data_IF_622267284252
#
_entry.id   IF_622267284252
#
_cell.length_a   1.000
_cell.length_b   1.000
_cell.length_c   1.000
_cell.angle_alpha   90.00
_cell.angle_beta   90.00
_cell.angle_gamma   90.00
#
_symmetry.space_group_name_H-M   'P 1'
#
loop_
_entity.id
_entity.type
_entity.pdbx_description
1 polymer ?
#
# COMPACT_ATOMS: atom_id res chain seq x y z
N UNK A 1 -17.48 2.78 1.84
CA UNK A 1 -15.94 2.76 2.49
C UNK A 1 -15.33 3.54 1.28
N UNK A 2 -14.36 3.98 2.12
CA UNK A 2 -12.93 4.46 1.51
C UNK A 2 -11.75 3.36 1.75
N UNK A 3 -10.85 3.31 0.62
CA UNK A 3 -9.51 2.86 0.47
C UNK A 3 -8.91 3.29 1.74
N UNK A 4 -8.10 2.86 2.29
CA UNK A 4 -7.17 3.31 3.66
C UNK A 4 -6.16 3.83 2.58
N UNK A 5 -5.60 3.49 1.64
CA UNK A 5 -4.27 3.37 1.18
C UNK A 5 -4.61 5.07 0.40
N UNK A 6 -5.55 4.95 -0.84
CA UNK A 6 -5.47 6.03 -2.39
C UNK A 6 -7.15 6.90 -2.14
N UNK A 7 -7.60 6.47 -0.85
CA UNK A 7 -8.96 7.28 -0.52
C UNK A 7 -10.19 6.86 -1.72
N UNK A 8 -9.92 6.47 -2.58
CA UNK A 8 -11.19 5.79 -3.61
C UNK A 8 -12.54 5.26 -2.64
N UNK A 9 -13.46 5.69 -3.06
CA UNK A 9 -14.80 4.96 -2.73
C UNK A 9 -15.12 3.89 -3.44
N UNK A 10 -15.25 3.07 -2.56
CA UNK A 10 -15.55 1.44 -2.85
C UNK A 10 -17.25 1.10 -3.90
N UNK A 11 -16.66 1.05 -5.43
CA UNK A 11 -17.71 0.74 -5.84
C UNK A 11 -18.70 -0.58 -5.36
N UNK A 12 -19.89 -0.30 -6.22
CA UNK A 12 -21.14 -1.73 -5.46
C UNK A 12 -20.40 -3.14 -6.06
N UNK A 13 -20.39 -4.01 -5.27
CA UNK A 13 -20.15 -5.66 -5.52
C UNK A 13 -18.25 -5.21 -5.88
N UNK A 14 -17.74 -4.09 -5.51
CA UNK A 14 -16.46 -4.33 -5.23
C UNK A 14 -15.73 -5.30 -3.61
N UNK A 15 -14.61 -6.18 -3.76
CA UNK A 15 -14.27 -6.36 -2.63
C UNK A 15 -13.22 -5.47 -2.28
N UNK A 16 -13.00 -5.28 -1.44
CA UNK A 16 -11.84 -4.35 -0.58
C UNK A 16 -10.75 -5.43 0.54
N UNK A 17 -9.16 -5.64 0.07
CA UNK A 17 -8.54 -6.25 0.90
C UNK A 17 -8.58 -6.23 2.54
N UNK A 18 -8.12 -6.48 3.25
CA UNK A 18 -8.14 -6.72 4.54
C UNK A 18 -6.59 -6.49 5.33
N UNK A 19 -6.10 -5.78 5.40
CA UNK A 19 -4.23 -5.39 5.62
C UNK A 19 -4.04 -5.69 7.30
N UNK A 20 -5.09 -6.13 7.92
CA UNK A 20 -5.42 -5.92 9.50
C UNK A 20 -4.65 -4.40 9.96
N UNK A 21 -4.29 -4.46 10.69
CA UNK A 21 -3.91 -2.70 11.13
C UNK A 21 -3.66 -1.90 10.06
N UNK A 22 -3.20 -2.07 8.82
CA UNK A 22 -3.47 -1.56 7.91
C UNK A 22 -4.52 -0.78 6.84
N UNK A 23 -5.59 -1.85 7.33
CA UNK A 23 -7.26 -1.19 7.29
C UNK A 23 -7.42 -2.11 6.38
N UNK A 24 -8.51 -1.14 5.40
CA UNK A 24 -9.44 -2.45 4.28
C UNK A 24 -9.05 -1.41 2.79
N UNK A 25 -8.01 -1.95 2.04
CA UNK A 25 -7.51 -1.31 0.55
C UNK A 25 -8.30 -2.00 -0.55
N UNK A 26 -8.30 -1.41 -1.41
CA UNK A 26 -9.01 -1.60 -3.02
C UNK A 26 -7.58 -2.83 -3.54
N UNK A 27 -8.41 -3.28 -4.69
CA UNK A 27 -7.19 -4.11 -5.04
C UNK A 27 -6.42 -3.35 -5.91
N UNK A 28 -6.35 -2.56 -6.46
CA UNK A 28 -5.09 -1.66 -7.39
C UNK A 28 -4.29 -1.73 -6.05
N UNK A 29 -4.46 -0.93 -4.74
CA UNK A 29 -3.09 -0.53 -3.85
C UNK A 29 -3.37 -2.50 -3.06
N UNK A 30 -3.64 -3.48 -2.69
CA UNK A 30 -3.03 -4.16 -2.53
C UNK A 30 -2.44 -4.90 -3.22
N UNK A 31 -2.56 -4.97 -4.95
CA UNK A 31 -1.21 -5.05 -5.95
C UNK A 31 -0.16 -4.31 -5.59
N UNK A 32 -0.15 -3.19 -5.58
CA UNK A 32 0.69 -2.44 -4.84
C UNK A 32 1.94 -2.87 -4.02
N UNK A 33 1.40 -3.69 -2.98
CA UNK A 33 1.79 -4.30 -1.55
C UNK A 33 2.40 -5.33 -1.98
N UNK A 34 1.52 -6.33 -2.74
CA UNK A 34 2.17 -7.12 -3.49
C UNK A 34 3.66 -6.97 -4.09
N UNK A 35 3.49 -6.25 -5.32
CA UNK A 35 4.54 -5.66 -5.91
C UNK A 35 5.95 -5.34 -5.29
N UNK A 36 5.59 -4.99 -4.30
CA UNK A 36 6.78 -4.11 -3.32
C UNK A 36 7.07 -5.53 -2.48
N UNK A 37 6.47 -6.75 -1.81
CA UNK A 37 7.29 -7.53 -1.60
C UNK A 37 7.82 -8.35 -2.40
N UNK A 38 7.01 -8.75 -3.85
CA UNK A 38 7.63 -9.42 -5.06
C UNK A 38 8.96 -8.76 -5.33
N UNK A 39 8.69 -7.29 -5.66
CA UNK A 39 10.03 -6.62 -5.75
C UNK A 39 11.61 -6.34 -4.91
N UNK A 40 11.63 -6.92 -3.54
CA UNK A 40 12.16 -7.23 -2.82
C UNK A 40 12.91 -8.63 -2.57
N UNK A 41 11.68 -9.30 -3.20
CA UNK A 41 12.08 -11.37 -3.56
C UNK A 41 13.14 -11.49 -4.39
N UNK A 42 12.58 -10.82 -5.51
CA UNK A 42 13.34 -10.91 -7.28
C UNK A 42 14.38 -9.68 -7.53
N UNK A 43 15.00 -8.86 -6.23
CA UNK A 43 15.86 -7.94 -6.35
C UNK A 43 15.56 -6.75 -7.48
N UNK A 44 14.12 -6.40 -7.59
CA UNK A 44 14.00 -5.25 -8.71
C UNK A 44 14.31 -4.20 -7.99
N UNK A 45 15.22 -3.36 -7.87
CA UNK A 45 15.23 -2.02 -7.24
C UNK A 45 14.22 -0.99 -8.17
N UNK A 46 14.08 -1.03 -8.79
CA UNK A 46 13.35 0.00 -9.84
C UNK A 46 11.85 -0.25 -9.90
N UNK A 47 11.17 -1.58 -9.90
CA UNK A 47 9.89 -1.58 -9.47
C UNK A 47 9.93 -1.04 -7.72
N UNK A 48 10.29 -1.68 -6.86
CA UNK A 48 10.26 -1.55 -5.68
C UNK A 48 10.28 -0.21 -5.38
N UNK A 49 11.17 0.95 -6.04
CA UNK A 49 11.13 2.31 -5.67
C UNK A 49 10.44 3.16 -6.29
N UNK A 50 8.76 2.18 -7.93
CA UNK A 50 8.19 3.19 -8.67
C UNK A 50 6.89 3.02 -7.38
N UNK A 51 6.78 1.84 -6.86
CA UNK A 51 5.82 1.04 -6.41
C UNK A 51 5.68 2.06 -4.51
N UNK A 52 6.72 1.47 -3.90
CA UNK A 52 6.95 2.75 -2.65
C UNK A 52 6.44 3.82 -2.86
N UNK A 53 6.95 4.62 -3.80
CA UNK A 53 6.99 6.25 -4.33
C UNK A 53 5.49 6.41 -4.32
N UNK A 54 4.92 5.25 -5.19
CA UNK A 54 3.14 5.60 -5.14
C UNK A 54 2.68 5.86 -4.35
N UNK A 55 2.79 4.53 -2.99
CA UNK A 55 2.89 4.82 -1.38
C UNK A 55 2.47 6.19 -1.21
N UNK A 56 3.57 6.40 -1.04
CA UNK A 56 4.04 7.38 -0.25
C UNK A 56 3.25 8.96 -1.10
N UNK A 57 3.25 8.83 -2.39
CA UNK A 57 2.49 10.08 -3.17
C UNK A 57 1.08 10.16 -2.54
N UNK A 58 0.51 9.01 -2.01
CA UNK A 58 -1.26 8.56 -1.33
C UNK A 58 -1.24 9.57 -0.02
N UNK A 59 0.04 9.16 0.40
CA UNK A 59 0.02 9.90 1.99
C UNK A 59 0.52 11.17 2.21
N UNK A 60 1.54 11.29 0.98
CA UNK A 60 1.67 12.77 0.35
C UNK A 60 0.81 13.82 0.59
N UNK A 61 -0.17 13.18 -0.77
CA UNK A 61 -1.68 14.02 -0.73
C UNK A 61 -2.56 13.97 0.66
N UNK A 62 -2.43 12.93 1.48
CA UNK A 62 -3.08 13.50 2.72
C UNK A 62 -4.74 12.37 2.15
N UNK A 63 -4.35 11.47 1.22
CA UNK A 63 -5.46 10.60 0.44
C UNK A 63 -5.80 9.22 1.33
N UNK A 64 -4.18 8.88 2.29
CA UNK A 64 -4.49 7.58 3.18
C UNK A 64 -5.08 8.41 4.16
N UNK A 65 -5.15 7.28 4.72
CA UNK A 65 -5.86 7.25 6.79
C UNK A 65 -4.75 7.41 7.42
N UNK A 66 -4.59 7.79 8.74
CA UNK A 66 -3.56 7.70 9.58
C UNK A 66 -3.44 6.32 9.71
N UNK A 67 -3.98 5.56 10.22
CA UNK A 67 -3.67 4.25 10.53
C UNK A 67 -2.72 3.48 9.19
N UNK A 68 -3.14 3.50 8.21
CA UNK A 68 -2.64 3.06 6.87
C UNK A 68 -1.11 3.84 7.03
N UNK A 69 -0.82 4.75 6.75
CA UNK A 69 0.37 5.86 6.45
C UNK A 69 1.30 5.24 7.88
N UNK A 70 0.64 4.98 9.20
CA UNK A 70 1.57 4.10 10.04
C UNK A 70 1.98 3.14 10.66
N UNK A 71 1.01 2.27 9.64
CA UNK A 71 1.14 0.87 9.32
C UNK A 71 2.35 0.79 8.42
N UNK A 72 2.19 1.35 7.33
CA UNK A 72 3.00 1.27 6.24
C UNK A 72 4.25 1.73 6.64
N UNK A 73 4.69 2.99 7.53
CA UNK A 73 6.23 2.76 7.34
C UNK A 73 6.69 1.76 8.30
N UNK A 74 5.88 1.85 9.60
CA UNK A 74 6.56 0.92 10.73
C UNK A 74 6.16 -0.46 10.77
N UNK A 75 5.40 -1.05 10.20
CA UNK A 75 5.26 -2.36 9.78
C UNK A 75 5.54 -3.18 8.58
N UNK A 76 4.80 -2.83 7.71
CA UNK A 76 4.89 -2.92 6.38
C UNK A 76 6.03 -3.43 5.74
N UNK A 77 7.37 -1.48 5.86
CA UNK A 77 8.38 -0.81 5.17
C UNK A 77 9.05 -2.13 5.65
N UNK A 78 9.45 -2.35 7.43
CA UNK A 78 10.26 -2.60 7.98
C UNK A 78 10.21 -4.70 7.50
N UNK A 79 9.67 -5.36 7.19
CA UNK A 79 9.59 -6.47 6.68
C UNK A 79 9.80 -6.68 5.06
N UNK A 80 9.78 -5.36 4.44
CA UNK A 80 10.26 -5.07 2.81
C UNK A 80 11.38 -4.08 2.79
N UNK A 81 12.03 -4.37 3.39
CA UNK A 81 13.14 -3.07 2.81
C UNK A 81 14.27 -3.76 2.16
N UNK A 82 14.17 -3.53 0.83
CA UNK A 82 15.13 -3.44 -0.44
C UNK A 82 16.60 -3.12 0.49
N UNK A 83 17.45 -4.40 0.70
CA UNK A 83 19.17 -4.02 0.39
C UNK A 83 20.09 -3.86 -0.56
#
# INVERSE_FOLDING_TARGET
MKCACCGRKKKLFESFENLGKGGEVCEDCSDIMYRIHDAVTEQQKEEYNLHVKSVNAYIEKKKSTADFADWFRNDFMKRNIFL
#
